data_IF_950344947869
#
_entry.id   IF_950344947869
#
_cell.length_a   1.000
_cell.length_b   1.000
_cell.length_c   1.000
_cell.angle_alpha   90.00
_cell.angle_beta   90.00
_cell.angle_gamma   90.00
#
_symmetry.space_group_name_H-M   'P 1'
#
loop_
_entity.id
_entity.type
_entity.pdbx_description
1 polymer ?
#
# COMPACT_ATOMS: atom_id res chain seq x y z
N UNK A 1 10.37 19.93 13.53
CA UNK A 1 10.64 18.30 13.42
C UNK A 1 10.82 17.71 11.94
N UNK A 2 12.09 17.17 11.68
CA UNK A 2 12.19 16.66 10.67
C UNK A 2 11.94 15.36 10.38
N UNK A 3 11.28 14.66 9.75
CA UNK A 3 10.65 13.28 8.94
C UNK A 3 11.51 12.44 7.84
N UNK A 4 11.86 11.37 8.06
CA UNK A 4 12.98 11.15 6.65
C UNK A 4 11.17 9.67 6.15
N UNK A 5 10.58 10.19 5.02
CA UNK A 5 9.83 9.01 4.66
C UNK A 5 10.08 8.14 3.71
N UNK A 6 10.45 6.76 3.74
CA UNK A 6 10.75 5.98 3.16
C UNK A 6 9.36 5.09 2.17
N UNK A 7 9.79 4.88 0.88
CA UNK A 7 9.06 4.66 -0.26
C UNK A 7 7.62 5.87 -0.39
N UNK A 8 7.96 7.37 -0.12
CA UNK A 8 7.19 8.20 -0.81
C UNK A 8 6.59 8.78 -2.10
N UNK A 9 7.41 7.11 -3.05
CA UNK A 9 6.87 7.43 -4.05
C UNK A 9 5.51 6.57 -4.37
N UNK A 10 5.38 5.68 -3.46
CA UNK A 10 4.02 4.75 -3.86
C UNK A 10 2.92 5.20 -2.89
N UNK A 11 1.79 4.73 -2.75
CA UNK A 11 0.63 5.13 -3.15
C UNK A 11 0.18 6.13 -1.54
N UNK A 12 0.63 5.11 -0.89
CA UNK A 12 0.49 5.29 0.61
C UNK A 12 1.96 6.56 0.93
N UNK A 13 2.64 6.25 0.70
CA UNK A 13 3.64 7.49 1.24
C UNK A 13 3.95 8.25 0.59
N UNK A 14 3.52 8.70 -0.51
CA UNK A 14 3.05 10.24 -1.24
C UNK A 14 2.20 10.59 -0.41
N UNK A 15 1.14 10.09 -0.32
CA UNK A 15 0.25 10.97 0.69
C UNK A 15 0.71 11.43 1.87
N UNK A 16 1.34 10.53 2.72
CA UNK A 16 2.28 10.73 4.16
C UNK A 16 2.87 12.30 3.88
N UNK A 17 4.09 12.00 2.45
CA UNK A 17 5.11 13.34 2.08
C UNK A 17 4.17 14.93 2.36
N UNK A 18 2.80 14.80 1.35
CA UNK A 18 2.08 15.58 0.94
C UNK A 18 1.68 16.53 2.35
N UNK A 19 0.99 15.41 3.12
CA UNK A 19 0.38 15.70 4.40
C UNK A 19 1.04 16.42 5.60
N UNK A 20 2.33 15.49 5.51
CA UNK A 20 3.59 15.84 6.44
C UNK A 20 3.88 17.72 6.09
N UNK A 21 4.21 17.78 4.57
CA UNK A 21 4.27 19.41 3.87
C UNK A 21 3.33 20.49 4.50
N UNK A 22 1.93 19.73 4.28
CA UNK A 22 0.84 20.58 4.19
C UNK A 22 0.94 21.10 6.12
N UNK A 23 1.66 20.56 7.24
CA UNK A 23 1.28 20.59 8.26
C UNK A 23 2.55 20.88 8.70
N UNK A 24 3.80 21.72 8.34
CA UNK A 24 4.78 22.44 8.06
C UNK A 24 5.73 21.53 8.77
N UNK A 25 5.93 20.05 8.26
CA UNK A 25 6.99 19.45 8.66
C UNK A 25 8.27 19.49 7.61
N UNK A 26 9.33 19.36 8.18
CA UNK A 26 10.45 19.25 6.78
C UNK A 26 10.48 17.76 6.57
N UNK A 27 10.10 17.86 5.34
CA UNK A 27 10.07 16.12 5.10
C UNK A 27 11.50 15.54 4.19
N UNK A 28 12.34 14.56 4.44
CA UNK A 28 13.42 14.53 3.79
C UNK A 28 12.82 12.95 3.13
N UNK A 29 12.63 12.40 1.63
CA UNK A 29 12.48 10.95 1.06
C UNK A 29 13.53 10.60 0.33
N UNK A 30 13.81 9.08 0.98
CA UNK A 30 14.73 8.40 0.54
C UNK A 30 14.59 7.77 -1.00
N UNK A 31 14.97 8.20 -1.83
CA UNK A 31 14.40 7.45 -2.90
C UNK A 31 15.48 6.75 -3.63
N UNK A 32 15.12 6.02 -4.56
CA UNK A 32 15.87 4.96 -5.47
C UNK A 32 16.21 5.77 -6.97
N UNK A 33 15.40 6.58 -7.38
CA UNK A 33 15.30 7.29 -8.43
C UNK A 33 14.72 8.90 -8.44
N UNK A 34 15.92 9.73 -8.44
CA UNK A 34 15.57 11.10 -8.38
C UNK A 34 14.51 11.43 -9.57
N UNK A 35 14.78 10.98 -10.56
CA UNK A 35 13.78 11.69 -11.71
C UNK A 35 12.56 11.02 -11.76
N UNK A 36 11.92 9.65 -11.44
CA UNK A 36 11.14 9.66 -11.02
C UNK A 36 10.27 9.87 -9.75
N UNK A 37 10.98 10.25 -9.19
CA UNK A 37 11.02 11.10 -7.40
C UNK A 37 11.07 12.75 -7.74
N UNK A 38 11.07 13.40 -8.77
CA UNK A 38 11.17 15.02 -8.67
C UNK A 38 9.93 15.76 -8.23
N UNK A 39 8.81 14.94 -8.14
CA UNK A 39 7.50 15.78 -7.74
C UNK A 39 7.95 15.89 -6.47
N UNK A 40 8.17 14.64 -6.19
CA UNK A 40 8.17 15.05 -4.47
C UNK A 40 9.33 16.52 -4.02
N UNK A 41 9.62 16.64 -4.81
CA UNK A 41 10.79 17.48 -4.53
C UNK A 41 9.90 19.15 -5.24
N UNK A 42 9.23 19.04 -6.09
CA UNK A 42 8.46 19.97 -6.56
C UNK A 42 7.07 19.93 -5.51
N UNK A 43 7.21 19.50 -4.27
CA UNK A 43 5.97 19.97 -3.25
C UNK A 43 6.94 20.29 -2.13
N UNK A 44 8.38 20.16 -2.17
CA UNK A 44 9.02 20.87 -1.28
C UNK A 44 9.90 19.58 0.17
N UNK A 45 9.84 18.40 -0.79
CA UNK A 45 10.30 17.75 0.26
C UNK A 45 12.14 17.63 -0.17
N UNK A 46 12.88 17.29 0.51
CA UNK A 46 14.58 17.07 0.29
C UNK A 46 14.23 15.45 -0.06
N UNK A 47 15.21 15.04 -1.60
CA UNK A 47 15.51 14.25 -1.69
C UNK A 47 17.52 13.60 -1.64
N UNK A 48 17.04 12.23 -1.10
CA UNK A 48 17.74 11.77 -0.41
C UNK A 48 18.28 10.19 -0.80
N UNK A 49 19.32 9.71 -2.08
CA UNK A 49 19.73 8.36 -2.33
C UNK A 49 19.35 7.42 -1.12
N UNK A 50 19.20 6.61 -1.54
CA UNK A 50 19.09 5.36 -0.93
C UNK A 50 17.99 3.90 -1.36
N UNK A 51 18.75 2.84 -0.76
CA UNK A 51 17.91 1.34 -1.53
C UNK A 51 18.17 0.53 -0.32
N UNK A 52 16.65 0.40 0.25
CA UNK A 52 16.51 -0.96 1.45
C UNK A 52 16.93 -1.98 0.94
N UNK A 53 17.32 -2.85 -0.88
CA UNK A 53 18.24 -3.51 -0.98
C UNK A 53 20.06 -3.06 -0.91
N UNK A 54 20.34 -2.05 -0.68
CA UNK A 54 21.70 -1.75 -0.22
C UNK A 54 21.56 -0.64 0.66
N UNK A 55 21.50 -1.98 2.00
CA UNK A 55 21.90 -1.36 3.11
C UNK A 55 22.96 -0.19 3.63
N UNK A 56 24.30 -0.19 2.65
CA UNK A 56 24.95 0.71 3.43
C UNK A 56 24.95 2.27 2.55
N UNK A 57 23.47 2.15 1.91
CA UNK A 57 23.15 3.61 1.42
C UNK A 57 22.13 3.93 2.69
N UNK A 58 21.71 3.64 3.57
CA UNK A 58 20.50 4.12 4.44
C UNK A 58 21.37 4.83 5.59
N UNK A 59 22.99 4.46 6.26
CA UNK A 59 22.57 5.59 7.22
C UNK A 59 22.73 6.81 6.75
N UNK A 60 23.20 7.46 5.79
CA UNK A 60 23.48 8.89 5.10
C UNK A 60 21.45 9.37 5.03
N UNK A 61 20.76 8.85 5.34
CA UNK A 61 19.34 8.95 4.90
C UNK A 61 18.69 9.23 5.88
N UNK A 62 19.04 8.51 7.30
CA UNK A 62 18.71 8.69 8.75
C UNK A 62 19.14 10.08 9.32
N UNK A 63 20.11 10.06 8.86
CA UNK A 63 21.18 11.37 9.60
C UNK A 63 20.03 12.54 9.42
N UNK A 64 20.51 13.01 10.91
CA UNK A 64 19.63 14.81 10.90
C UNK A 64 18.15 14.72 10.93
N UNK A 65 17.73 13.63 10.77
CA UNK A 65 15.66 13.39 11.23
C UNK A 65 15.02 13.41 12.67
N UNK A 66 14.44 13.43 13.00
CA UNK A 66 13.90 12.72 13.98
C UNK A 66 12.75 11.52 14.27
N UNK A 67 12.22 11.58 13.51
CA UNK A 67 11.20 10.65 12.63
C UNK A 67 11.48 9.77 11.54
N UNK A 68 11.23 8.45 11.23
CA UNK A 68 11.52 7.94 10.30
C UNK A 68 9.87 7.09 10.00
N UNK A 69 9.47 7.07 8.59
CA UNK A 69 8.02 6.83 8.73
C UNK A 69 8.65 5.88 7.06
N UNK A 70 8.81 4.53 7.68
CA UNK A 70 8.56 3.21 6.77
C UNK A 70 7.70 2.85 5.74
N UNK A 71 6.69 3.67 4.81
CA UNK A 71 5.92 3.05 3.86
C UNK A 71 6.19 2.57 2.82
N UNK A 72 7.40 2.21 2.74
CA UNK A 72 7.92 1.19 1.72
C UNK A 72 7.66 -0.44 1.66
N UNK A 73 7.25 -0.88 0.39
CA UNK A 73 7.28 -2.36 0.23
C UNK A 73 7.74 -2.61 -1.13
N UNK A 74 8.12 -4.09 -1.71
CA UNK A 74 8.45 -4.66 -2.66
C UNK A 74 7.33 -4.51 -3.96
N UNK A 75 7.82 -4.21 -5.09
CA UNK A 75 6.46 -4.53 -6.13
C UNK A 75 6.58 -5.86 -6.78
N UNK A 76 5.50 -6.22 -7.13
CA UNK A 76 5.84 -8.07 -7.80
C UNK A 76 6.68 -7.93 -8.93
N UNK A 77 6.93 -6.32 -9.99
CA UNK A 77 7.81 -6.78 -10.67
C UNK A 77 9.53 -6.28 -10.14
N UNK A 78 9.26 -6.32 -9.25
CA UNK A 78 10.85 -5.72 -8.82
C UNK A 78 11.79 -7.20 -8.78
N UNK A 79 13.33 -6.65 -9.31
CA UNK A 79 13.69 -7.33 -9.56
C UNK A 79 14.74 -7.87 -7.77
N UNK A 80 14.19 -7.65 -6.83
CA UNK A 80 14.70 -7.80 -5.53
C UNK A 80 13.34 -8.79 -4.70
N UNK A 81 14.01 -9.56 -3.87
CA UNK A 81 12.70 -9.99 -3.22
C UNK A 81 12.16 -9.67 -1.76
N UNK A 82 10.53 -9.71 -0.88
CA UNK A 82 10.65 -9.36 0.41
C UNK A 82 11.25 -9.89 1.35
N UNK A 83 12.43 -10.92 0.99
CA UNK A 83 13.24 -11.26 2.15
C UNK A 83 13.94 -10.14 2.42
N UNK A 84 14.72 -9.26 1.12
CA UNK A 84 15.49 -8.49 0.71
C UNK A 84 15.25 -6.95 1.28
N UNK A 85 14.22 -6.83 0.34
CA UNK A 85 13.82 -5.18 0.89
C UNK A 85 12.67 -5.20 2.07
N UNK A 86 11.53 -5.99 2.16
CA UNK A 86 10.47 -5.82 3.36
C UNK A 86 11.20 -6.41 4.30
N UNK A 87 12.37 -6.99 4.65
CA UNK A 87 12.40 -7.71 6.02
C UNK A 87 14.06 -7.61 5.69
N UNK A 88 15.14 -7.78 5.51
CA UNK A 88 16.57 -7.25 5.86
C UNK A 88 16.64 -5.87 5.53
N UNK A 89 16.87 -5.15 4.33
CA UNK A 89 16.26 -3.58 4.33
C UNK A 89 15.76 -2.98 5.60
N UNK A 90 14.68 -3.08 5.91
CA UNK A 90 13.87 -2.66 7.11
C UNK A 90 14.53 -3.06 8.02
N UNK A 91 15.03 -3.83 8.57
CA UNK A 91 16.01 -4.26 9.75
C UNK A 91 16.98 -3.56 9.67
N UNK A 92 17.82 -3.25 8.76
CA UNK A 92 18.96 -2.40 8.72
C UNK A 92 18.48 -0.69 8.95
N UNK A 93 17.54 -0.48 8.13
CA UNK A 93 17.09 0.69 8.56
C UNK A 93 16.30 0.95 9.85
N UNK A 94 15.66 0.23 10.47
CA UNK A 94 15.99 0.03 11.66
C UNK A 94 17.30 0.31 13.06
N UNK A 95 17.68 -0.41 12.47
CA UNK A 95 19.34 -0.27 13.06
C UNK A 95 20.06 0.60 13.03
N UNK A 96 19.92 1.46 11.83
CA UNK A 96 20.58 2.73 11.63
C UNK A 96 20.04 3.68 12.04
N UNK A 97 18.42 3.29 12.27
CA UNK A 97 17.45 4.45 13.27
C UNK A 97 17.76 4.62 14.45
N UNK A 98 18.50 3.54 15.05
CA UNK A 98 18.69 3.33 16.35
C UNK A 98 20.49 3.83 16.57
N UNK A 99 21.10 3.57 15.94
CA UNK A 99 22.67 4.17 15.91
C UNK A 99 22.25 5.88 15.45
N UNK A 100 21.73 6.25 14.92
CA UNK A 100 21.23 7.64 14.59
C UNK A 100 20.56 8.45 15.42
N UNK A 101 20.01 7.57 16.77
CA UNK A 101 19.29 8.20 17.91
C UNK A 101 17.72 9.05 17.31
N UNK A 102 17.31 7.94 16.51
CA UNK A 102 15.90 8.64 15.82
C UNK A 102 14.82 8.57 17.20
N UNK A 103 14.12 9.27 17.80
CA UNK A 103 13.59 9.47 18.43
C UNK A 103 11.89 8.81 17.79
N UNK A 104 11.59 8.06 16.97
CA UNK A 104 10.76 7.38 16.71
C UNK A 104 10.37 6.56 15.44
N UNK A 105 10.32 5.76 15.13
CA UNK A 105 9.95 4.89 14.10
C UNK A 105 8.23 5.00 13.73
N UNK A 106 7.95 4.80 12.81
CA UNK A 106 6.65 4.43 12.30
C UNK A 106 6.67 3.58 10.89
N UNK A 107 5.73 2.53 11.14
CA UNK A 107 6.08 0.94 10.23
C UNK A 107 4.68 0.49 10.14
N UNK A 108 4.76 0.23 8.66
CA UNK A 108 3.08 -0.38 8.42
C UNK A 108 3.07 -1.90 8.53
N UNK A 109 2.24 -2.53 8.61
CA UNK A 109 2.00 -3.95 8.61
C UNK A 109 0.66 -4.32 8.20
N UNK A 110 0.13 -5.52 8.07
CA UNK A 110 -1.38 -5.77 8.06
C UNK A 110 -2.15 -6.52 8.97
N UNK A 111 -3.23 -6.14 9.17
CA UNK A 111 -4.32 -6.14 10.00
C UNK A 111 -4.39 -7.74 9.62
N UNK A 112 -5.03 -8.17 11.22
CA UNK A 112 -4.65 -10.32 11.37
C UNK A 112 -3.64 -10.47 10.61
N UNK A 113 -2.59 -10.19 10.62
CA UNK A 113 -1.51 -11.21 10.11
C UNK A 113 -0.76 -12.29 10.96
N UNK A 114 -1.34 -12.22 12.73
CA UNK A 114 -0.63 -13.33 13.31
C UNK A 114 -1.76 -14.42 13.27
N UNK A 115 -3.14 -14.16 12.58
CA UNK A 115 -3.99 -15.26 12.63
C UNK A 115 -3.60 -16.07 11.62
N UNK A 116 -2.46 -15.60 10.14
CA UNK A 116 -1.80 -16.29 9.17
C UNK A 116 -0.61 -16.49 9.10
N UNK A 117 -0.05 -16.34 9.80
CA UNK A 117 1.66 -16.65 10.56
C UNK A 117 2.33 -17.67 9.26
N UNK A 118 1.22 -18.79 8.89
CA UNK A 118 1.86 -19.83 7.93
C UNK A 118 2.13 -18.91 6.18
N UNK A 119 1.51 -18.10 6.15
CA UNK A 119 1.97 -17.53 4.76
C UNK A 119 3.22 -16.52 5.14
N UNK A 120 4.01 -16.92 4.40
CA UNK A 120 5.36 -16.11 4.26
C UNK A 120 5.59 -14.57 4.60
N UNK A 121 4.94 -13.83 3.64
CA UNK A 121 4.72 -12.41 3.48
C UNK A 121 4.25 -12.10 4.84
N UNK A 122 3.28 -12.67 5.38
CA UNK A 122 2.82 -12.34 7.04
C UNK A 122 3.82 -12.57 8.45
N UNK A 123 4.14 -13.99 7.65
CA UNK A 123 5.14 -14.01 9.20
C UNK A 123 6.60 -13.31 8.93
N UNK A 124 7.14 -12.79 7.48
CA UNK A 124 8.35 -11.90 7.76
C UNK A 124 7.74 -10.56 7.98
N UNK A 125 6.32 -9.98 7.84
CA UNK A 125 5.91 -8.77 8.42
C UNK A 125 5.66 -8.98 10.05
N UNK A 126 5.42 -9.88 11.12
CA UNK A 126 5.00 -10.65 12.05
C UNK A 126 6.82 -10.26 12.92
N UNK A 127 7.51 -10.82 11.89
CA UNK A 127 8.76 -10.81 12.74
C UNK A 127 9.31 -9.26 12.59
N UNK A 128 9.07 -8.36 11.34
CA UNK A 128 9.84 -7.41 11.73
C UNK A 128 8.82 -6.52 12.81
N UNK A 129 8.03 -6.51 12.81
CA UNK A 129 7.19 -6.22 14.28
C UNK A 129 7.78 -6.32 15.47
N UNK A 130 7.63 -7.87 15.82
CA UNK A 130 8.90 -7.85 16.69
C UNK A 130 10.03 -7.32 17.06
N UNK A 131 10.89 -7.26 15.74
CA UNK A 131 11.87 -6.82 15.64
C UNK A 131 12.14 -5.18 16.22
N UNK A 132 11.05 -4.63 15.50
CA UNK A 132 10.92 -3.41 16.15
C UNK A 132 10.41 -2.87 17.24
N UNK A 133 9.56 -3.85 17.96
CA UNK A 133 9.45 -3.80 19.09
C UNK A 133 10.58 -4.35 20.48
N UNK A 134 11.42 -5.20 19.80
CA UNK A 134 12.65 -5.56 20.47
C UNK A 134 13.85 -4.53 20.21
N UNK A 135 13.71 -3.50 19.31
CA UNK A 135 15.07 -2.28 18.69
C UNK A 135 15.24 -1.22 20.15
N UNK A 136 14.20 -1.54 20.97
CA UNK A 136 14.80 -0.27 22.41
C UNK A 136 14.06 1.20 21.33
N UNK A 137 14.00 1.72 20.29
CA UNK A 137 13.46 2.54 19.87
C UNK A 137 11.67 2.76 20.11
N UNK A 138 11.59 4.01 20.32
CA UNK A 138 10.11 4.40 19.94
C UNK A 138 9.18 4.03 19.02
N UNK A 139 8.38 3.24 18.58
CA UNK A 139 7.37 3.12 17.95
C UNK A 139 6.57 3.57 17.62
N UNK A 140 5.77 3.26 16.24
CA UNK A 140 4.28 2.89 16.31
C UNK A 140 3.98 2.20 15.45
N UNK A 141 3.30 1.49 15.18
CA UNK A 141 3.21 0.24 14.01
C UNK A 141 1.42 0.01 13.30
N UNK A 142 1.24 0.65 12.54
CA UNK A 142 0.02 0.32 11.84
C UNK A 142 -0.38 -0.50 11.31
N UNK A 143 -1.53 -1.30 11.63
CA UNK A 143 -1.91 -2.62 10.83
C UNK A 143 -2.82 -2.14 10.23
N UNK A 144 -2.84 -2.26 9.07
CA UNK A 144 -3.66 -1.80 7.90
C UNK A 144 -4.60 -2.73 7.15
N UNK A 145 -5.98 -3.00 7.24
CA UNK A 145 -7.03 -3.19 6.43
C UNK A 145 -6.81 -3.51 4.84
N UNK A 146 -6.87 -2.56 4.66
CA UNK A 146 -6.76 -2.55 2.74
C UNK A 146 -6.91 -1.15 2.77
N UNK A 147 -6.52 -0.69 1.10
CA UNK A 147 -6.67 0.75 0.39
C UNK A 147 -7.34 0.82 -0.62
N UNK A 148 -8.41 1.53 -1.03
CA UNK A 148 -9.18 1.97 -1.73
C UNK A 148 -8.46 1.70 -3.13
N UNK A 149 -7.16 2.63 -3.43
CA UNK A 149 -5.88 2.28 -4.40
C UNK A 149 -5.82 1.03 -5.25
N UNK A 150 -5.49 0.26 -4.25
CA UNK A 150 -5.91 -1.19 -4.68
C UNK A 150 -7.01 -1.78 -5.67
N UNK A 151 -8.49 -1.42 -5.06
CA UNK A 151 -9.40 -1.88 -5.73
C UNK A 151 -9.43 -1.16 -7.38
N UNK A 152 -8.91 -0.51 -7.70
CA UNK A 152 -9.04 0.52 -9.20
C UNK A 152 -8.00 -0.59 -10.01
N UNK A 153 -6.70 -1.44 -9.59
CA UNK A 153 -6.35 -2.53 -10.43
C UNK A 153 -6.97 -3.69 -10.29
N UNK A 154 -7.51 -3.85 -9.17
CA UNK A 154 -8.01 -5.34 -8.89
C UNK A 154 -9.43 -5.15 -9.50
N UNK A 155 -10.52 -4.32 -9.63
CA UNK A 155 -11.85 -4.34 -10.26
C UNK A 155 -12.00 -2.95 -11.38
N UNK A 156 -11.77 -2.15 -10.92
CA UNK A 156 -12.08 -0.62 -12.19
C UNK A 156 -11.46 -0.87 -13.75
N UNK A 157 -10.07 -1.27 -13.76
CA UNK A 157 -9.66 -0.95 -14.59
C UNK A 157 -10.02 -2.52 -15.56
N UNK A 158 -9.92 -3.70 -15.00
CA UNK A 158 -10.90 -4.93 -15.61
C UNK A 158 -11.95 -4.74 -16.48
N UNK A 159 -13.25 -4.25 -15.88
CA UNK A 159 -14.28 -3.86 -16.31
C UNK A 159 -14.13 -2.74 -17.41
N UNK A 160 -13.23 -1.75 -17.06
CA UNK A 160 -13.52 -0.88 -18.17
C UNK A 160 -12.79 -1.01 -19.20
N UNK A 161 -11.79 -2.15 -19.32
CA UNK A 161 -10.66 -3.03 -20.27
C UNK A 161 -12.03 -4.07 -20.92
N UNK A 162 -12.81 -4.65 -19.94
CA UNK A 162 -13.79 -5.89 -20.60
C UNK A 162 -12.97 -7.52 -20.49
N UNK A 163 -11.58 -7.07 -19.47
CA UNK A 163 -10.87 -8.24 -19.21
C UNK A 163 -11.87 -9.03 -17.76
N UNK A 164 -11.35 -10.56 -17.80
CA UNK A 164 -11.85 -10.65 -17.05
C UNK A 164 -11.29 -11.07 -15.42
N UNK A 165 -11.80 -10.63 -14.41
CA UNK A 165 -11.83 -10.16 -13.06
C UNK A 165 -11.93 -12.03 -12.19
N UNK A 166 -10.24 -11.93 -12.07
CA UNK A 166 -10.47 -13.38 -10.56
C UNK A 166 -10.48 -13.33 -9.26
N UNK A 167 -11.88 -14.37 -9.38
CA UNK A 167 -11.84 -14.33 -7.97
C UNK A 167 -11.99 -15.81 -7.36
N UNK A 168 -11.21 -15.74 -5.94
CA UNK A 168 -11.62 -16.98 -5.15
C UNK A 168 -12.81 -16.96 -4.55
N UNK A 169 -13.18 -18.32 -4.43
CA UNK A 169 -14.72 -18.69 -3.93
C UNK A 169 -14.53 -18.02 -2.34
N UNK A 170 -15.85 -17.22 -2.17
CA UNK A 170 -16.29 -16.58 -0.94
C UNK A 170 -14.82 -16.28 0.11
N UNK A 171 -14.26 -14.60 -1.07
CA UNK A 171 -14.11 -13.81 -0.14
C UNK A 171 -14.12 -12.97 0.46
N UNK A 172 -13.41 -12.86 1.98
CA UNK A 172 -14.24 -11.88 3.25
C UNK A 172 -14.23 -10.77 2.97
N UNK A 173 -14.97 -9.97 3.59
CA UNK A 173 -15.43 -8.97 3.75
C UNK A 173 -13.91 -7.80 4.01
N UNK A 174 -13.72 -6.87 3.35
CA UNK A 174 -12.59 -6.29 4.10
C UNK A 174 -13.05 -4.48 3.84
N UNK A 175 -12.87 -4.62 5.76
CA UNK A 175 -13.29 -2.60 5.96
C UNK A 175 -11.55 -1.92 5.22
N UNK A 176 -12.00 -1.86 3.77
CA UNK A 176 -10.74 -0.66 3.09
C UNK A 176 -10.63 0.85 3.41
N UNK A 177 -9.73 1.43 3.38
CA UNK A 177 -9.63 3.26 3.89
C UNK A 177 -9.03 3.46 2.59
N UNK A 178 -9.42 5.02 2.81
CA UNK A 178 -8.18 5.71 1.47
C UNK A 178 -6.82 6.39 1.73
N UNK A 179 -6.02 6.40 1.50
CA UNK A 179 -4.44 6.83 1.75
C UNK A 179 -4.11 7.93 1.99
N UNK A 180 -5.44 8.83 1.87
CA UNK A 180 -4.61 10.40 2.39
C UNK A 180 -5.71 10.09 3.82
N UNK A 181 -6.60 8.93 4.35
CA UNK A 181 -6.90 9.28 5.57
C UNK A 181 -5.80 8.88 6.24
N UNK A 182 -5.32 7.52 5.68
CA UNK A 182 -4.39 6.96 6.47
C UNK A 182 -3.05 7.55 6.99
N UNK A 183 -2.80 8.38 5.75
CA UNK A 183 -1.63 9.62 5.92
C UNK A 183 -2.20 10.59 6.90
N UNK A 184 -3.15 11.41 7.07
CA UNK A 184 -3.65 11.73 8.28
C UNK A 184 -3.82 11.64 9.20
N UNK A 185 -3.97 10.25 9.87
CA UNK A 185 -4.22 9.36 10.80
C UNK A 185 -2.48 9.18 11.15
N UNK A 186 -1.55 8.87 10.35
CA UNK A 186 -0.18 8.22 10.94
C UNK A 186 0.48 10.31 11.32
N UNK A 187 0.23 11.19 10.69
CA UNK A 187 0.51 12.13 10.85
C UNK A 187 0.08 13.04 12.05
N UNK A 188 -0.94 12.75 12.70
CA UNK A 188 -1.49 13.21 13.61
C UNK A 188 -1.12 12.16 14.73
N UNK A 189 -0.49 11.01 14.78
CA UNK A 189 0.18 10.20 15.67
C UNK A 189 1.12 11.17 16.32
N UNK A 190 1.96 11.89 14.94
CA UNK A 190 3.58 11.98 15.85
C UNK A 190 3.53 13.38 16.52
N UNK A 191 2.22 14.13 16.86
CA UNK A 191 1.86 15.50 18.10
C UNK A 191 1.87 14.47 19.41
N UNK A 192 0.89 13.51 19.61
CA UNK A 192 0.59 12.73 20.16
C UNK A 192 1.15 11.20 20.61
N UNK A 193 1.65 11.53 22.02
CA UNK A 193 2.44 10.26 23.17
C UNK A 193 1.89 9.51 23.35
N UNK A 194 0.50 9.02 23.04
CA UNK A 194 -0.24 7.84 23.08
C UNK A 194 -0.26 7.09 22.09
N UNK A 195 0.02 7.70 21.17
CA UNK A 195 0.32 6.55 20.65
C UNK A 195 1.96 5.86 19.88
N UNK A 196 2.71 6.33 21.08
CA UNK A 196 4.39 5.76 21.42
C UNK A 196 4.23 4.46 21.78
N UNK A 197 5.04 3.53 21.45
CA UNK A 197 5.25 2.60 21.46
C UNK A 197 3.82 1.43 21.40
N UNK A 198 2.88 1.64 20.19
CA UNK A 198 1.32 1.14 20.03
C UNK A 198 1.50 0.54 18.81
N UNK A 199 0.25 -0.43 18.64
CA UNK A 199 0.09 -1.14 17.24
C UNK A 199 -0.94 -0.38 17.29
N UNK A 200 -1.70 0.15 16.15
CA UNK A 200 -2.87 0.89 15.98
C UNK A 200 -3.38 0.47 14.79
N UNK A 201 -4.91 -0.34 15.05
CA UNK A 201 -5.65 -0.65 13.41
C UNK A 201 -5.98 0.65 12.81
N UNK A 202 -5.74 0.27 11.31
CA UNK A 202 -6.38 1.23 10.20
C UNK A 202 -7.07 0.62 9.48
N UNK A 203 -8.46 1.20 10.26
CA UNK A 203 -10.18 0.10 9.18
C UNK A 203 -10.68 1.16 8.85
N UNK A 204 -11.26 1.24 7.60
CA UNK A 204 -12.44 1.59 6.82
C UNK A 204 -13.50 1.66 8.19
N UNK A 205 -14.66 2.67 7.66
CA UNK A 205 -15.86 2.36 8.54
C UNK A 205 -16.75 1.10 7.98
N UNK A 206 -16.56 0.71 6.69
CA UNK A 206 -17.47 0.17 6.10
C UNK A 206 -17.01 -1.33 5.19
N UNK A 207 -17.30 -2.70 5.99
CA UNK A 207 -17.13 -3.98 5.24
C UNK A 207 -17.12 -4.00 3.76
N UNK A 208 -17.04 -4.96 3.22
CA UNK A 208 -17.13 -4.59 1.45
C UNK A 208 -16.70 -5.76 1.06
N UNK A 209 -17.36 -6.73 0.42
CA UNK A 209 -17.19 -8.05 -0.16
C UNK A 209 -16.73 -7.61 -1.78
N UNK A 210 -16.16 -8.52 -2.14
CA UNK A 210 -15.58 -7.95 -3.80
C UNK A 210 -16.86 -7.88 -4.53
N UNK A 211 -18.38 -8.70 -4.39
CA UNK A 211 -19.53 -8.50 -5.24
C UNK A 211 -19.82 -7.12 -5.26
N UNK A 212 -20.06 -6.81 -4.11
CA UNK A 212 -20.25 -5.38 -3.76
C UNK A 212 -19.61 -4.34 -4.72
N UNK A 213 -18.27 -4.58 -4.42
CA UNK A 213 -17.23 -4.04 -5.23
C UNK A 213 -17.67 -3.69 -6.56
N UNK A 214 -17.52 -4.87 -7.26
CA UNK A 214 -17.84 -5.71 -8.58
C UNK A 214 -19.56 -4.70 -9.20
N UNK A 215 -20.21 -4.83 -8.40
CA UNK A 215 -21.50 -4.10 -8.36
C UNK A 215 -21.59 -2.78 -8.81
N UNK A 216 -20.90 -2.25 -7.59
CA UNK A 216 -20.46 -0.55 -7.93
C UNK A 216 -19.73 -0.11 -9.22
N UNK A 217 -18.57 -0.70 -9.25
CA UNK A 217 -17.90 -0.36 -10.73
C UNK A 217 -18.82 -0.82 -11.50
N UNK A 218 -19.34 -1.54 -11.98
CA UNK A 218 -20.70 -2.14 -13.17
C UNK A 218 -21.39 -0.70 -13.13
N UNK A 219 -22.19 -0.28 -11.94
CA UNK A 219 -23.01 0.94 -12.16
C UNK A 219 -22.52 2.22 -12.42
N UNK A 220 -21.14 2.26 -11.77
CA UNK A 220 -20.41 3.39 -12.28
C UNK A 220 -19.88 3.49 -13.57
N UNK A 221 -19.25 2.43 -14.29
CA UNK A 221 -19.12 2.38 -15.23
C UNK A 221 -19.89 2.17 -16.46
N UNK A 222 -21.12 1.14 -16.53
CA UNK A 222 -22.01 1.33 -16.89
C UNK A 222 -21.52 0.31 -18.10
N UNK A 223 -20.34 -0.94 -17.13
CA UNK A 223 -19.92 -2.06 -17.97
C UNK A 223 -20.56 -3.26 -17.19
N UNK A 224 -20.41 -4.14 -18.12
CA UNK A 224 -20.67 -5.37 -17.26
C UNK A 224 -19.38 -6.34 -16.47
N UNK A 225 -18.95 -6.94 -15.65
CA UNK A 225 -17.87 -7.30 -14.96
C UNK A 225 -17.73 -8.80 -15.65
N UNK A 226 -16.65 -9.42 -16.13
CA UNK A 226 -16.58 -10.74 -16.63
C UNK A 226 -15.71 -11.49 -15.39
N UNK A 227 -16.42 -12.37 -14.96
CA UNK A 227 -16.39 -12.77 -13.53
C UNK A 227 -15.23 -13.97 -13.92
N UNK A 228 -14.36 -14.68 -13.24
CA UNK A 228 -13.99 -15.90 -13.45
C UNK A 228 -13.60 -16.28 -11.92
N UNK A 229 -13.81 -17.57 -11.34
CA UNK A 229 -13.58 -18.33 -10.19
C UNK A 229 -12.34 -19.10 -10.23
N UNK A 230 -11.30 -18.98 -9.62
CA UNK A 230 -10.33 -19.77 -9.45
C UNK A 230 -10.77 -20.74 -8.17
N UNK A 231 -10.28 -22.02 -7.70
CA UNK A 231 -10.58 -22.49 -7.14
C UNK A 231 -8.83 -22.61 -5.74
N UNK A 232 -9.15 -22.55 -4.86
CA UNK A 232 -8.21 -22.42 -3.59
C UNK A 232 -6.88 -23.11 -3.97
N UNK A 233 -7.43 -24.34 -3.90
CA UNK A 233 -6.13 -25.54 -4.04
C UNK A 233 -5.22 -24.92 -5.33
N UNK A 234 -5.62 -24.46 -6.30
CA UNK A 234 -5.02 -23.81 -7.44
C UNK A 234 -3.55 -23.28 -6.80
N UNK A 235 -4.51 -22.28 -6.14
CA UNK A 235 -3.33 -21.21 -5.50
C UNK A 235 -1.78 -21.61 -4.91
N UNK A 236 -2.39 -22.46 -4.05
CA UNK A 236 -1.31 -23.61 -3.07
C UNK A 236 -0.72 -24.17 -3.99
N UNK A 237 -1.19 -25.05 -5.35
CA UNK A 237 -0.30 -25.26 -5.73
C UNK A 237 0.70 -24.71 -6.73
N UNK A 238 0.14 -23.33 -7.30
CA UNK A 238 0.72 -22.12 -7.86
C UNK A 238 1.70 -21.83 -7.17
N UNK A 239 1.70 -21.26 -6.03
CA UNK A 239 2.25 -20.74 -5.36
C UNK A 239 3.47 -21.41 -5.02
N UNK A 240 3.76 -23.02 -4.57
CA UNK A 240 4.20 -23.57 -4.00
C UNK A 240 5.84 -24.30 -5.92
N UNK A 241 4.87 -24.17 -7.02
CA UNK A 241 5.46 -23.83 -8.26
C UNK A 241 6.89 -22.95 -8.42
N UNK A 242 5.59 -21.44 -8.46
CA UNK A 242 6.63 -20.57 -8.76
C UNK A 242 7.50 -19.86 -7.07
N UNK A 243 7.73 -20.76 -6.30
CA UNK A 243 8.86 -21.07 -5.45
C UNK A 243 10.44 -21.68 -5.81
N UNK A 244 9.96 -22.40 -6.86
CA UNK A 244 11.19 -23.52 -7.69
C UNK A 244 12.52 -22.31 -8.43
N UNK A 245 11.43 -21.45 -8.33
CA UNK A 245 12.12 -20.03 -9.25
C UNK A 245 12.87 -18.80 -8.22
N UNK A 246 13.77 -18.43 -8.24
CA UNK A 246 13.70 -17.27 -7.29
C UNK A 246 13.50 -16.10 -7.94
N UNK A 247 13.15 -15.88 -9.30
CA UNK A 247 12.50 -14.34 -10.15
C UNK A 247 10.91 -14.53 -9.46
N UNK A 248 10.79 -15.78 -9.43
CA UNK A 248 9.13 -15.61 -9.33
C UNK A 248 8.21 -15.43 -7.67
N UNK A 249 9.19 -15.49 -6.65
CA UNK A 249 9.21 -15.20 -5.50
C UNK A 249 7.91 -13.98 -5.00
N UNK A 250 8.22 -13.13 -5.60
CA UNK A 250 7.40 -12.54 -5.26
C UNK A 250 6.07 -12.46 -5.74
N UNK A 251 5.60 -13.58 -6.58
CA UNK A 251 4.22 -13.66 -7.21
C UNK A 251 3.82 -15.03 -6.42
N UNK A 252 4.97 -15.88 -5.81
CA UNK A 252 4.32 -16.97 -5.28
C UNK A 252 3.61 -16.55 -3.77
N UNK A 253 4.00 -15.14 -3.23
CA UNK A 253 4.00 -14.80 -1.67
C UNK A 253 2.59 -13.70 -2.03
N UNK A 254 2.68 -13.32 -2.93
CA UNK A 254 1.10 -12.55 -3.39
C UNK A 254 0.38 -14.24 -3.44
N UNK A 255 0.29 -14.79 -4.67
CA UNK A 255 -0.94 -15.90 -4.49
C UNK A 255 -1.04 -16.49 -3.73
N UNK A 256 -0.09 -16.86 -2.31
CA UNK A 256 -0.56 -17.52 -1.38
C UNK A 256 -0.94 -16.39 -0.53
N UNK A 257 -1.07 -15.05 -0.54
CA UNK A 257 -1.71 -13.79 0.18
C UNK A 257 -3.22 -14.06 -0.45
N UNK A 258 -3.33 -13.95 -1.21
CA UNK A 258 -4.85 -14.27 -1.86
C UNK A 258 -5.94 -15.55 -1.25
N UNK A 259 -4.63 -16.65 -0.79
CA UNK A 259 -5.79 -17.82 -0.27
C UNK A 259 -5.93 -17.48 0.90
N UNK A 260 -5.68 -16.54 1.43
CA UNK A 260 -6.25 -15.85 3.13
C UNK A 260 -6.88 -15.34 2.88
N UNK A 261 -7.47 -14.72 1.87
CA UNK A 261 -9.15 -14.33 1.06
C UNK A 261 -9.70 -15.52 1.66
N UNK A 262 -9.76 -16.50 1.71
CA UNK A 262 -10.37 -17.90 1.00
C UNK A 262 -10.60 -18.76 2.30
N UNK A 263 -9.71 -18.54 3.73
CA UNK A 263 -10.34 -19.30 4.45
C UNK A 263 -10.94 -19.12 6.04
N UNK A 264 -11.58 -19.69 7.01
CA UNK A 264 -12.37 -19.26 7.66
C UNK A 264 -11.97 -18.31 8.83
N UNK A 265 -11.14 -17.60 8.46
CA UNK A 265 -10.65 -16.33 9.53
C UNK A 265 -11.71 -15.41 9.74
N UNK A 266 -12.67 -15.64 10.95
CA UNK A 266 -13.48 -14.53 10.88
C UNK A 266 -12.78 -13.31 11.77
N UNK A 267 -13.20 -12.14 11.00
CA UNK A 267 -12.26 -11.30 11.12
C UNK A 267 -12.95 -10.10 12.53
N UNK A 268 -11.78 -10.85 13.39
CA UNK A 268 -12.23 -10.40 14.85
C UNK A 268 -11.64 -9.26 15.17
N UNK A 269 -12.61 -8.34 15.73
CA UNK A 269 -12.20 -6.88 15.44
C UNK A 269 -11.14 -7.33 16.76
N UNK A 270 -10.10 -6.21 16.44
CA UNK A 270 -8.48 -6.20 17.10
C UNK A 270 -9.42 -6.02 18.77
N UNK A 271 -8.97 -6.86 19.83
CA UNK A 271 -9.85 -6.52 20.67
C UNK A 271 -9.52 -5.76 21.79
N UNK A 272 -7.57 -5.82 21.57
CA UNK A 272 -7.09 -4.41 22.83
C UNK A 272 -5.98 -3.45 21.65
N UNK A 273 -6.24 -3.18 20.63
CA UNK A 273 -5.48 -2.35 20.05
C UNK A 273 -6.61 -0.72 19.54
N UNK A 274 -5.50 0.51 19.87
CA UNK A 274 -6.12 1.29 19.22
C UNK A 274 -6.60 1.70 17.72
N UNK A 275 -7.81 1.82 17.21
CA UNK A 275 -8.51 1.68 16.09
C UNK A 275 -8.51 3.10 15.61
N UNK A 276 -8.42 2.99 14.48
CA UNK A 276 -8.47 4.57 14.03
C UNK A 276 -9.39 4.33 12.66
N UNK A 277 -10.25 4.91 12.33
CA UNK A 277 -11.62 4.41 11.87
C UNK A 277 -12.66 6.04 11.50
N UNK A 278 -11.83 6.66 11.03
CA UNK A 278 -12.57 7.89 10.20
C UNK A 278 -12.06 7.54 9.13
N UNK A 279 -13.37 8.06 8.13
CA UNK A 279 -13.00 8.16 6.86
C UNK A 279 -13.71 9.59 5.79
N UNK A 280 -13.41 10.55 5.38
CA UNK A 280 -13.17 11.47 4.75
C UNK A 280 -14.21 11.35 3.70
N UNK A 281 -13.61 10.23 2.95
CA UNK A 281 -13.96 9.74 1.94
C UNK A 281 -14.53 8.56 1.51
N UNK A 282 -15.83 8.30 1.27
CA UNK A 282 -16.26 6.63 1.08
C UNK A 282 -16.14 6.72 0.11
N UNK A 283 -16.35 4.78 -0.33
CA UNK A 283 -15.50 3.89 -1.74
C UNK A 283 -16.15 4.12 -2.55
N UNK A 284 -17.50 4.57 -2.31
CA UNK A 284 -18.35 4.83 -3.52
C UNK A 284 -18.03 6.15 -4.48
N UNK A 285 -18.01 7.25 -2.86
CA UNK A 285 -17.57 8.80 -3.67
C UNK A 285 -16.34 8.35 -4.49
N UNK A 286 -14.95 7.83 -3.91
CA UNK A 286 -13.69 7.69 -4.63
C UNK A 286 -13.85 7.12 -5.91
N UNK A 287 -15.00 6.11 -6.05
CA UNK A 287 -15.00 5.55 -7.25
C UNK A 287 -15.79 5.86 -8.33
N UNK A 288 -16.44 6.66 -7.62
CA UNK A 288 -16.95 7.81 -8.49
C UNK A 288 -16.50 8.99 -9.38
N UNK A 289 -15.77 9.36 -8.32
CA UNK A 289 -14.77 10.49 -8.76
C UNK A 289 -13.54 9.68 -9.76
N UNK A 290 -12.98 8.25 -9.58
CA UNK A 290 -12.37 7.59 -10.45
C UNK A 290 -12.72 7.80 -11.53
N UNK A 291 -13.86 7.01 -11.89
CA UNK A 291 -14.80 7.10 -13.17
C UNK A 291 -15.08 7.75 -13.88
N UNK A 292 -15.55 9.20 -13.01
CA UNK A 292 -15.84 10.25 -13.76
C UNK A 292 -14.79 10.79 -14.52
N UNK A 293 -13.27 11.00 -13.99
CA UNK A 293 -12.59 11.34 -14.72
C UNK A 293 -12.03 10.52 -15.82
N UNK A 294 -12.08 9.29 -15.62
CA UNK A 294 -11.46 8.23 -16.34
C UNK A 294 -12.27 8.39 -17.97
N UNK A 295 -13.93 8.66 -17.42
CA UNK A 295 -14.98 8.35 -18.37
C UNK A 295 -14.62 9.97 -19.43
N UNK A 296 -14.27 10.98 -18.75
CA UNK A 296 -14.07 12.20 -19.37
C UNK A 296 -13.21 11.97 -20.11
N UNK A 297 -12.09 11.61 -19.91
CA UNK A 297 -10.71 11.50 -20.55
C UNK A 297 -11.02 10.39 -22.03
N UNK A 298 -11.32 10.09 -21.74
CA UNK A 298 -11.68 8.75 -22.98
C UNK A 298 -12.79 9.41 -24.26
N UNK A 299 -13.91 10.22 -23.64
CA UNK A 299 -14.85 10.58 -24.50
C UNK A 299 -14.02 12.13 -25.07
N UNK A 300 -12.57 12.99 -24.07
CA UNK A 300 -12.38 13.71 -24.89
C UNK A 300 -11.06 13.13 -26.11
N UNK A 301 -10.60 12.32 -25.51
CA UNK A 301 -9.64 11.31 -26.88
C UNK A 301 -10.38 10.97 -27.75
N UNK A 302 -11.56 9.99 -27.51
CA UNK A 302 -12.22 9.84 -28.83
C UNK A 302 -12.80 10.60 -29.79
N UNK A 303 -13.19 11.82 -29.53
CA UNK A 303 -13.91 13.18 -29.83
C UNK A 303 -12.66 13.91 -30.83
N UNK A 304 -11.34 13.84 -30.32
CA UNK A 304 -10.08 14.18 -30.76
C UNK A 304 -9.40 13.38 -32.06
N UNK A 305 -9.96 11.81 -31.59
CA UNK A 305 -9.67 10.86 -32.70
C UNK A 305 -10.90 11.10 -33.89
N UNK A 306 -11.89 11.59 -33.93
CA UNK A 306 -13.17 11.42 -34.82
C UNK A 306 -12.64 13.03 -35.85
N UNK A 307 -12.38 14.07 -34.85
CA UNK A 307 -11.96 15.48 -35.15
C UNK A 307 -10.56 15.17 -36.91
N UNK A 308 -9.91 14.32 -36.04
CA UNK A 308 -8.47 14.36 -36.95
C UNK A 308 -8.48 13.07 -38.00
N UNK A 309 -9.69 12.37 -37.57
CA UNK A 309 -10.43 11.57 -39.40
C UNK A 309 -10.89 12.19 -40.04
N UNK A 310 -11.77 13.30 -39.85
CA UNK A 310 -12.48 13.93 -40.76
C UNK A 310 -11.53 14.84 -41.00
N UNK A 311 -10.53 15.32 -40.71
CA UNK A 311 -9.53 16.55 -41.44
C UNK A 311 -8.70 15.48 -42.47
N UNK A 312 -8.58 14.03 -42.46
CA UNK A 312 -7.79 13.58 -43.36
C UNK A 312 -8.82 13.06 -44.59
N UNK A 313 -10.11 13.01 -44.62
CA UNK A 313 -11.34 12.43 -45.41
C UNK A 313 -11.51 13.88 -46.40
N UNK A 314 -10.69 15.22 -45.90
CA UNK A 314 -10.94 16.23 -46.72
C UNK A 314 -9.55 16.32 -47.72
N UNK A 315 -9.06 15.51 -47.68
CA UNK A 315 -7.65 15.50 -47.89
C UNK A 315 -7.29 14.89 -49.60
#
# INVERSE_FOLDING_TARGET
MKILVVGGTGNLGRQIVKQALDEGYVVKCMVRDFRRSAFLRDWGAELIYGDLSIPETIPIAVKDVNVVIDAATIRSNSSSTAEIVDFKGKKALIEASKLANIDRIIQFSLLNASQNADVPLLDLKLTLEQFVKESGLKFTIFQCSGFFQGLISQYAVPILDNQKIWLTSDPLPVAYLDTQDAAKAVIETLSNDTYKNEVVSLIGEKFWTATEIITLCERLSGKTAKISYIPGITFSVLGRFFRFFESTWNIADRLQFGELNLGNSTIKKPTNELIWSTSRLSLEKYLQEYFGRILKKLKETNYQQLQKSSDISFL
#
